data_IF_142775302022
#
_entry.id   IF_142775302022
#
_cell.length_a   1.000
_cell.length_b   1.000
_cell.length_c   1.000
_cell.angle_alpha   90.00
_cell.angle_beta   90.00
_cell.angle_gamma   90.00
#
_symmetry.space_group_name_H-M   'P 1'
#
loop_
_entity.id
_entity.type
_entity.pdbx_description
1 polymer ?
#
# COMPACT_ATOMS: atom_id res chain seq x y z
N UNK A 1 3.96 -24.52 -4.37
CA UNK A 1 5.11 -23.78 -3.05
C UNK A 1 5.01 -22.37 -3.51
N UNK A 2 4.74 -21.57 -2.46
CA UNK A 2 4.69 -20.19 -2.05
C UNK A 2 5.96 -19.70 -1.77
N UNK A 3 6.68 -19.68 -2.71
CA UNK A 3 8.04 -18.81 -2.97
C UNK A 3 7.93 -17.36 -2.20
N UNK A 4 7.48 -17.12 -0.88
CA UNK A 4 7.56 -15.62 0.16
C UNK A 4 9.00 -15.14 -0.38
N UNK A 5 9.96 -14.79 -1.49
CA UNK A 5 11.00 -14.04 -1.54
C UNK A 5 10.64 -12.68 -1.48
N UNK A 6 10.51 -12.16 -0.82
CA UNK A 6 10.14 -10.75 -0.04
C UNK A 6 11.20 -9.91 -1.32
N UNK A 7 11.07 -9.83 -2.51
CA UNK A 7 12.33 -8.96 -3.11
C UNK A 7 12.37 -7.84 -2.67
N UNK A 8 13.47 -7.13 -2.18
CA UNK A 8 13.32 -5.94 -1.85
C UNK A 8 13.71 -4.58 -2.90
N UNK A 9 12.30 -4.30 -2.92
CA UNK A 9 12.16 -2.74 -3.52
C UNK A 9 12.31 -1.76 -2.79
N UNK A 10 14.08 -1.67 -2.65
CA UNK A 10 14.29 -0.15 -2.12
C UNK A 10 15.39 0.25 -2.75
N UNK A 11 15.72 1.38 -3.53
CA UNK A 11 16.60 1.77 -4.41
C UNK A 11 17.60 1.81 -3.74
N UNK A 12 18.70 1.31 -4.53
CA UNK A 12 20.06 1.33 -3.47
C UNK A 12 20.62 2.69 -4.18
N UNK A 13 21.59 2.98 -2.96
CA UNK A 13 22.36 4.02 -3.19
C UNK A 13 23.35 4.71 -4.15
N UNK A 14 23.56 5.50 -4.79
CA UNK A 14 24.18 5.18 -5.50
C UNK A 14 25.46 5.18 -5.67
N UNK A 15 26.03 5.06 -4.24
CA UNK A 15 27.79 4.52 -4.21
C UNK A 15 27.32 3.13 -3.74
N UNK A 16 26.48 2.23 -3.54
CA UNK A 16 26.89 0.68 -3.20
C UNK A 16 27.51 0.46 -4.90
N UNK A 17 28.72 -0.77 -3.57
CA UNK A 17 29.63 -1.53 -4.10
C UNK A 17 28.88 -2.82 -5.14
N UNK A 18 27.41 -3.06 -4.33
CA UNK A 18 27.07 -4.55 -4.61
C UNK A 18 25.64 -3.74 -5.19
N UNK A 19 25.39 -3.47 -6.32
CA UNK A 19 24.01 -3.30 -7.27
C UNK A 19 23.38 -4.38 -7.68
N UNK A 20 22.36 -4.89 -7.40
CA UNK A 20 21.74 -6.11 -8.06
C UNK A 20 21.59 -5.41 -9.49
N UNK A 21 21.55 -6.65 -10.56
CA UNK A 21 21.43 -6.40 -11.99
C UNK A 21 20.05 -6.07 -12.69
N UNK A 22 19.46 -6.74 -11.28
CA UNK A 22 17.89 -6.68 -11.77
C UNK A 22 17.18 -5.40 -10.98
N UNK A 23 16.89 -4.32 -10.87
CA UNK A 23 15.87 -3.49 -10.05
C UNK A 23 14.52 -3.73 -10.57
N UNK A 24 13.38 -4.10 -10.32
CA UNK A 24 12.13 -4.31 -10.18
C UNK A 24 11.35 -2.83 -10.38
N UNK A 25 11.80 -1.89 -11.65
CA UNK A 25 11.06 -0.94 -11.85
C UNK A 25 9.41 -0.50 -11.76
N UNK A 26 9.14 -1.29 -12.33
CA UNK A 26 7.47 -1.52 -12.61
C UNK A 26 6.71 -1.70 -11.11
N UNK A 27 7.49 -2.80 -10.07
CA UNK A 27 7.11 -2.82 -8.44
C UNK A 27 7.33 -1.65 -8.34
N UNK A 28 8.59 -1.16 -7.64
CA UNK A 28 9.20 0.32 -7.59
C UNK A 28 8.01 1.31 -7.81
N UNK A 29 7.48 1.99 -9.25
CA UNK A 29 6.26 2.54 -9.54
C UNK A 29 5.10 2.40 -8.84
N UNK A 30 4.91 1.13 -9.11
CA UNK A 30 2.98 0.36 -8.11
C UNK A 30 3.49 1.41 -6.35
N UNK A 31 4.67 1.36 -5.99
CA UNK A 31 4.19 1.44 -4.64
C UNK A 31 3.95 2.94 -4.37
N UNK A 32 4.21 4.30 -4.84
CA UNK A 32 2.97 4.74 -5.07
C UNK A 32 2.24 5.46 -5.06
N UNK A 33 0.95 4.25 -6.05
CA UNK A 33 -0.20 4.02 -5.41
C UNK A 33 -0.71 3.84 -4.43
N UNK A 34 0.17 2.15 -4.08
CA UNK A 34 -0.07 1.83 -2.91
C UNK A 34 -0.18 2.68 -1.53
N UNK A 35 0.73 3.83 -1.61
CA UNK A 35 0.81 5.16 -0.28
C UNK A 35 -0.14 5.72 -0.98
N UNK A 36 -0.21 6.17 -2.17
CA UNK A 36 -1.54 6.83 -2.05
C UNK A 36 -3.11 6.74 -1.35
N UNK A 37 -3.08 5.65 -1.92
CA UNK A 37 -4.51 4.86 -1.10
C UNK A 37 -4.72 4.63 -0.28
N UNK A 38 -3.03 4.58 0.58
CA UNK A 38 -3.16 3.81 2.15
C UNK A 38 -3.41 5.09 2.81
N UNK A 39 -2.15 6.34 2.33
CA UNK A 39 -2.87 7.75 2.65
C UNK A 39 -4.43 8.81 2.64
N UNK A 40 -5.21 8.22 1.73
CA UNK A 40 -6.64 8.22 1.50
C UNK A 40 -7.20 7.17 2.56
N UNK A 41 -6.92 5.84 3.08
CA UNK A 41 -7.62 5.66 3.84
C UNK A 41 -7.11 5.90 4.99
N UNK A 42 -5.95 6.59 5.98
CA UNK A 42 -5.48 7.25 6.91
C UNK A 42 -6.52 8.54 7.15
N UNK A 43 -6.88 9.52 6.06
CA UNK A 43 -8.19 10.86 6.09
C UNK A 43 -9.00 10.11 6.55
N UNK A 44 -9.90 9.04 7.13
CA UNK A 44 -10.64 8.03 7.56
C UNK A 44 -10.19 8.31 9.28
N UNK A 45 -10.48 9.37 10.19
CA UNK A 45 -9.88 9.09 11.26
C UNK A 45 -9.89 7.71 12.23
N UNK A 46 -11.02 7.04 12.11
CA UNK A 46 -11.89 5.90 12.46
C UNK A 46 -10.64 4.72 12.30
N UNK A 47 -9.87 4.67 10.81
CA UNK A 47 -8.89 3.85 10.52
C UNK A 47 -7.82 4.12 10.96
N UNK A 48 -7.41 5.44 11.10
CA UNK A 48 -6.21 5.94 11.33
C UNK A 48 -5.72 5.61 12.54
N UNK A 49 -6.75 5.80 14.00
CA UNK A 49 -6.49 5.94 15.17
C UNK A 49 -7.04 4.42 15.84
N UNK A 50 -7.23 3.72 14.77
CA UNK A 50 -7.50 2.37 14.99
C UNK A 50 -8.33 1.89 16.34
N UNK A 51 -9.77 2.90 16.45
CA UNK A 51 -10.62 2.93 17.63
C UNK A 51 -11.84 1.42 18.01
N UNK A 52 -11.55 0.79 16.97
CA UNK A 52 -11.90 -0.64 17.13
C UNK A 52 -11.37 -1.99 18.15
N UNK A 53 -11.94 -2.32 18.79
CA UNK A 53 -11.36 -3.03 20.11
C UNK A 53 -11.24 -4.60 19.22
N UNK A 54 -11.99 -4.96 18.18
CA UNK A 54 -11.83 -6.58 17.84
C UNK A 54 -11.72 -6.11 16.01
N UNK A 55 -10.73 -6.75 15.65
CA UNK A 55 -10.06 -7.27 14.15
C UNK A 55 -11.18 -7.17 12.87
N UNK A 56 -12.11 -7.69 13.49
CA UNK A 56 -13.38 -8.19 12.34
C UNK A 56 -13.82 -6.69 12.18
N UNK A 57 -14.27 -6.07 13.07
CA UNK A 57 -14.90 -4.37 13.06
C UNK A 57 -13.97 -3.57 11.99
N UNK A 58 -12.94 -3.86 12.38
CA UNK A 58 -11.54 -2.90 12.02
C UNK A 58 -11.75 -2.86 10.82
N UNK A 59 -11.29 -4.16 10.08
CA UNK A 59 -11.73 -4.69 8.22
C UNK A 59 -12.63 -4.30 8.15
N UNK A 60 -14.10 -4.42 8.84
CA UNK A 60 -15.20 -3.79 7.96
C UNK A 60 -15.12 -2.58 7.85
N UNK A 61 -14.71 -1.65 8.79
CA UNK A 61 -14.52 -0.33 8.31
C UNK A 61 -13.71 -0.12 7.12
N UNK A 62 -12.75 -0.54 7.49
CA UNK A 62 -11.31 -1.04 6.29
C UNK A 62 -12.34 -1.10 5.17
N UNK A 63 -12.84 -1.95 4.72
CA UNK A 63 -13.42 -2.48 3.66
C UNK A 63 -14.28 -1.27 3.37
N UNK A 64 -15.34 -1.33 3.59
CA UNK A 64 -16.36 0.32 3.65
C UNK A 64 -15.50 1.43 3.13
N UNK A 65 -14.59 2.07 4.01
CA UNK A 65 -13.56 2.99 3.16
C UNK A 65 -12.94 2.69 2.15
N UNK A 66 -12.35 1.68 1.87
CA UNK A 66 -11.84 1.05 0.75
C UNK A 66 -13.08 1.05 -0.71
N UNK A 67 -14.05 1.00 -0.67
CA UNK A 67 -15.43 1.21 -1.37
C UNK A 67 -15.73 2.23 -1.62
N UNK A 68 -15.89 3.14 -0.73
CA UNK A 68 -15.64 4.78 -0.84
C UNK A 68 -14.52 5.32 -2.13
N UNK A 69 -13.14 4.64 -1.50
CA UNK A 69 -12.26 5.20 -2.67
C UNK A 69 -12.46 4.52 -4.09
N UNK A 70 -12.66 3.29 -4.19
CA UNK A 70 -12.64 2.92 -5.52
C UNK A 70 -13.78 3.16 -6.33
N UNK A 71 -15.10 3.91 -5.62
CA UNK A 71 -16.40 4.36 -6.62
C UNK A 71 -15.76 5.99 -6.58
N UNK A 72 -15.21 6.75 -5.65
CA UNK A 72 -14.71 7.80 -6.02
C UNK A 72 -13.47 7.74 -7.14
N UNK A 73 -12.87 6.47 -7.74
CA UNK A 73 -11.69 6.18 -8.28
C UNK A 73 -12.30 6.34 -9.85
N UNK A 74 -13.56 5.39 -9.66
CA UNK A 74 -14.33 5.13 -11.41
C UNK A 74 -14.92 6.47 -11.44
N UNK A 75 -15.53 7.06 -10.70
CA UNK A 75 -16.23 8.56 -11.38
C UNK A 75 -15.56 9.73 -11.78
N UNK A 76 -14.13 9.77 -11.19
CA UNK A 76 -13.27 10.70 -11.67
C UNK A 76 -11.90 10.03 -12.69
N UNK A 77 -12.61 9.33 -13.51
CA UNK A 77 -11.85 8.21 -14.63
C UNK A 77 -12.41 9.34 -15.87
#
# INVERSE_FOLDING_TARGET
>A
MIFHCAVPVIPYRSTAKSKPTFFPKALYKGRARIEQAIGKLKRFKRVALRCEKTKQNFSSIVAIAAGFILIKSVHTA
#
